data_IF_568533944546
#
_entry.id   IF_568533944546
#
_cell.length_a   1.000
_cell.length_b   1.000
_cell.length_c   1.000
_cell.angle_alpha   90.00
_cell.angle_beta   90.00
_cell.angle_gamma   90.00
#
_symmetry.space_group_name_H-M   'P 1'
#
loop_
_entity.id
_entity.type
_entity.pdbx_description
1 polymer ?
#
# COMPACT_ATOMS: atom_id res chain seq x y z
N UNK A 1 13.12 -57.39 -0.29
CA UNK A 1 13.28 -56.41 0.76
C UNK A 1 14.42 -55.16 0.56
N UNK A 2 13.85 -54.09 0.61
CA UNK A 2 15.01 -52.62 0.67
C UNK A 2 15.23 -51.83 -0.72
N UNK A 3 14.25 -51.65 -1.25
CA UNK A 3 14.15 -50.43 -2.63
C UNK A 3 13.27 -48.91 -2.03
N UNK A 4 12.63 -49.08 -1.23
CA UNK A 4 11.57 -47.78 -0.25
C UNK A 4 12.47 -46.74 0.32
N UNK A 5 13.49 -47.08 0.47
CA UNK A 5 14.45 -46.09 1.54
C UNK A 5 15.52 -45.03 0.86
N UNK A 6 15.70 -45.07 -0.28
CA UNK A 6 16.66 -44.15 -0.84
C UNK A 6 15.94 -42.97 -2.16
N UNK A 7 14.62 -43.41 -2.59
CA UNK A 7 13.63 -42.42 -2.87
C UNK A 7 13.34 -41.34 -1.79
N UNK A 8 13.03 -41.51 -0.62
CA UNK A 8 12.17 -40.87 0.15
C UNK A 8 13.43 -40.08 0.99
N UNK A 9 14.82 -40.01 1.44
CA UNK A 9 15.64 -39.70 1.55
C UNK A 9 15.92 -38.35 0.16
N UNK A 10 16.18 -38.59 -0.92
CA UNK A 10 16.27 -37.62 -2.06
C UNK A 10 14.98 -36.37 -2.19
N UNK A 11 13.45 -36.89 -1.80
CA UNK A 11 12.64 -36.58 -1.71
C UNK A 11 12.61 -35.69 -1.05
N UNK A 12 13.24 -35.64 0.60
CA UNK A 12 13.24 -34.86 1.74
C UNK A 12 14.25 -33.94 1.58
N UNK A 13 15.26 -34.18 0.85
CA UNK A 13 16.89 -33.22 0.54
C UNK A 13 16.13 -31.94 -0.06
N UNK A 14 15.45 -32.51 -1.08
CA UNK A 14 15.06 -31.44 -2.32
C UNK A 14 13.95 -30.46 -1.53
N UNK A 15 12.71 -30.91 -0.42
CA UNK A 15 11.97 -30.27 0.31
C UNK A 15 13.02 -29.38 1.45
N UNK A 16 14.02 -29.58 2.02
CA UNK A 16 14.02 -29.09 2.61
C UNK A 16 15.33 -27.75 2.22
N UNK A 17 15.62 -28.11 0.85
CA UNK A 17 16.40 -27.37 -0.23
C UNK A 17 14.94 -25.97 -0.70
N UNK A 18 14.18 -26.68 -0.63
CA UNK A 18 13.11 -25.66 -1.43
C UNK A 18 12.94 -24.67 -0.15
N UNK A 19 12.62 -25.12 1.25
CA UNK A 19 12.27 -24.95 2.68
C UNK A 19 13.37 -23.34 2.81
N UNK A 20 14.79 -23.95 2.48
CA UNK A 20 15.50 -22.49 2.79
C UNK A 20 15.56 -21.38 1.81
N UNK A 21 15.30 -22.24 0.50
CA UNK A 21 15.54 -21.08 -0.75
C UNK A 21 14.86 -20.22 -0.73
N UNK A 22 13.47 -20.65 0.22
CA UNK A 22 12.19 -19.65 0.67
C UNK A 22 12.46 -18.46 1.55
N UNK A 23 12.51 -19.26 2.75
CA UNK A 23 13.58 -18.48 3.87
C UNK A 23 14.47 -17.58 3.35
N UNK A 24 15.08 -17.80 2.82
CA UNK A 24 16.17 -16.71 2.18
C UNK A 24 16.02 -15.79 1.62
N UNK A 25 15.15 -16.22 0.39
CA UNK A 25 14.33 -15.01 -0.44
C UNK A 25 13.42 -14.36 0.29
N UNK A 26 12.83 -14.35 2.04
CA UNK A 26 12.09 -13.57 2.94
C UNK A 26 12.74 -12.96 3.56
N UNK A 27 14.11 -13.37 3.79
CA UNK A 27 15.09 -12.49 4.71
C UNK A 27 15.78 -11.65 3.90
N UNK A 28 16.27 -11.92 2.49
CA UNK A 28 16.41 -11.29 1.31
C UNK A 28 15.25 -9.64 1.27
N UNK A 29 14.25 -10.01 1.05
CA UNK A 29 13.27 -9.05 1.07
C UNK A 29 13.00 -8.32 2.43
N UNK A 30 13.27 -8.96 3.37
CA UNK A 30 13.22 -8.04 4.94
C UNK A 30 13.94 -6.92 4.84
N UNK A 31 15.59 -7.20 4.49
CA UNK A 31 16.54 -6.70 4.45
C UNK A 31 16.92 -5.41 3.27
N UNK A 32 16.25 -5.80 2.47
CA UNK A 32 16.47 -4.81 1.06
C UNK A 32 15.11 -3.71 1.15
N UNK A 33 14.13 -3.66 1.71
CA UNK A 33 12.78 -3.04 2.21
C UNK A 33 13.06 -1.83 2.85
N UNK A 34 12.66 -1.04 2.18
CA UNK A 34 12.67 0.23 2.38
C UNK A 34 12.23 0.56 4.11
N UNK A 35 12.67 1.95 5.10
CA UNK A 35 11.90 2.19 6.10
C UNK A 35 10.68 2.39 6.23
N UNK A 36 9.70 3.12 4.99
CA UNK A 36 8.38 2.84 5.36
C UNK A 36 7.88 1.74 5.55
N UNK A 37 8.03 0.74 4.42
CA UNK A 37 7.76 -0.72 4.06
C UNK A 37 8.00 -1.90 5.90
N UNK A 38 9.60 -1.16 6.10
CA UNK A 38 9.52 -2.10 7.37
C UNK A 38 9.05 -1.50 8.89
N UNK A 39 8.72 0.06 8.56
CA UNK A 39 7.87 0.01 9.72
C UNK A 39 6.28 0.19 9.51
N UNK A 40 5.81 -0.55 8.24
CA UNK A 40 4.14 -0.40 8.21
C UNK A 40 4.01 -2.45 8.52
N UNK A 41 5.52 -3.26 8.19
CA UNK A 41 5.54 -4.55 8.51
C UNK A 41 5.69 -4.73 10.53
N UNK A 42 6.36 -4.04 10.74
CA UNK A 42 6.44 -4.17 12.25
C UNK A 42 5.13 -3.82 12.96
N UNK A 43 4.30 -2.54 12.26
CA UNK A 43 3.19 -1.93 12.81
C UNK A 43 2.18 -3.27 12.70
N UNK A 44 1.99 -3.94 11.64
CA UNK A 44 1.13 -5.19 11.70
C UNK A 44 1.33 -6.18 12.22
N UNK A 45 3.09 -6.52 12.10
CA UNK A 45 3.13 -8.06 13.02
C UNK A 45 2.64 -7.79 14.51
N UNK A 46 3.56 -6.73 15.02
CA UNK A 46 2.89 -6.66 16.49
C UNK A 46 1.18 -6.31 16.88
N UNK A 47 0.24 -5.85 15.56
CA UNK A 47 -0.96 -5.95 15.87
C UNK A 47 -1.47 -6.98 15.31
N UNK A 48 -1.25 -8.07 14.90
CA UNK A 48 -1.40 -9.57 14.81
C UNK A 48 -1.52 -10.35 15.24
N UNK A 49 -0.27 -9.94 16.23
CA UNK A 49 0.43 -11.26 17.23
C UNK A 49 -0.10 -10.81 18.59
N UNK A 50 -0.14 -9.26 18.93
CA UNK A 50 -0.42 -9.35 20.21
C UNK A 50 -1.49 -8.22 20.53
N UNK A 51 -2.20 -7.65 19.70
CA UNK A 51 -2.84 -6.35 19.20
C UNK A 51 -2.61 -5.05 19.77
N UNK A 52 -1.19 -5.07 19.43
CA UNK A 52 -0.20 -3.97 20.08
C UNK A 52 -0.45 -3.02 18.71
N UNK A 53 -0.60 -1.48 19.27
CA UNK A 53 -0.49 -0.46 18.08
C UNK A 53 0.91 -0.02 18.77
N UNK A 54 2.01 0.22 17.55
CA UNK A 54 2.97 0.85 18.02
C UNK A 54 3.10 2.19 17.94
N UNK A 55 3.92 2.69 18.37
CA UNK A 55 4.58 4.53 18.46
C UNK A 55 4.92 4.53 17.08
N UNK A 56 5.10 5.91 16.81
CA UNK A 56 5.77 6.13 15.88
C UNK A 56 7.48 6.43 16.43
N UNK A 57 8.18 5.84 15.71
CA UNK A 57 9.97 5.95 16.39
C UNK A 57 9.79 7.43 16.89
N UNK A 58 10.66 7.81 17.52
CA UNK A 58 11.50 8.80 18.43
C UNK A 58 12.83 8.57 18.26
N UNK A 59 13.60 10.12 17.60
CA UNK A 59 12.99 10.46 16.40
C UNK A 59 12.38 10.06 15.32
N UNK A 60 11.72 11.11 14.61
CA UNK A 60 10.90 10.06 13.44
C UNK A 60 11.95 10.03 12.35
N UNK A 61 11.75 9.01 11.54
CA UNK A 61 12.65 8.55 10.45
C UNK A 61 12.93 9.60 9.26
N UNK A 62 13.76 9.61 8.80
CA UNK A 62 14.03 10.80 7.89
C UNK A 62 12.88 10.36 6.40
N UNK A 63 12.23 11.28 6.22
CA UNK A 63 11.35 11.62 4.84
C UNK A 63 10.18 11.54 5.64
N UNK A 64 9.92 11.15 6.63
CA UNK A 64 8.00 10.56 7.37
C UNK A 64 7.99 11.30 8.29
N UNK A 65 8.45 12.91 8.45
CA UNK A 65 8.15 13.74 9.56
C UNK A 65 7.33 14.83 8.95
N UNK A 66 6.88 15.35 7.40
CA UNK A 66 5.52 15.97 7.30
C UNK A 66 4.13 15.26 7.29
N UNK A 67 3.34 15.79 7.48
CA UNK A 67 1.95 15.33 7.56
C UNK A 67 1.84 14.74 5.70
N UNK A 68 1.18 13.57 5.57
CA UNK A 68 0.58 13.32 3.82
C UNK A 68 -0.44 12.44 4.32
N UNK A 69 -0.62 12.32 2.75
CA UNK A 69 -1.93 11.02 2.55
C UNK A 69 -1.10 9.62 2.22
N UNK A 70 -1.37 8.62 2.61
CA UNK A 70 -0.59 7.17 2.46
C UNK A 70 -1.45 6.29 2.71
N UNK A 71 -0.81 5.32 1.37
CA UNK A 71 -2.07 4.08 0.92
C UNK A 71 -0.48 2.91 1.79
N UNK A 72 -1.13 2.15 2.10
CA UNK A 72 -0.32 0.73 2.20
C UNK A 72 -1.26 -0.45 1.84
N UNK A 73 -0.19 -0.78 0.99
CA UNK A 73 -1.00 -2.34 0.41
C UNK A 73 -0.06 -3.81 1.05
N UNK A 74 -0.94 -4.70 1.12
CA UNK A 74 -0.46 -5.38 1.76
C UNK A 74 -0.68 -7.13 0.38
N UNK A 75 0.32 -7.59 0.26
CA UNK A 75 0.06 -8.44 -1.28
C UNK A 75 0.56 -10.25 -0.22
N UNK A 76 0.00 -11.18 -0.55
CA UNK A 76 0.58 -12.58 -0.76
C UNK A 76 0.49 -13.38 -1.72
N UNK A 77 1.98 -14.21 -2.18
CA UNK A 77 1.58 -14.94 -3.10
C UNK A 77 1.32 -14.12 -4.61
N UNK A 78 1.55 -12.76 -4.78
CA UNK A 78 1.60 -11.73 -5.62
C UNK A 78 0.09 -11.27 -5.86
N UNK A 79 -1.11 -11.67 -4.94
CA UNK A 79 -2.27 -11.27 -5.04
C UNK A 79 -2.90 -10.43 -3.90
N UNK A 80 -3.28 -9.55 -3.93
CA UNK A 80 -3.69 -8.23 -2.98
C UNK A 80 -4.41 -9.02 -1.97
N UNK A 81 -3.98 -8.35 -0.72
CA UNK A 81 -4.62 -9.10 0.80
C UNK A 81 -4.94 -7.84 1.60
N UNK A 82 -4.89 -6.91 1.69
CA UNK A 82 -5.47 -5.67 1.66
C UNK A 82 -4.92 -4.17 1.37
N UNK A 83 -5.49 -3.36 1.38
CA UNK A 83 -5.29 -1.88 0.91
C UNK A 83 -6.22 -1.02 1.77
N UNK A 84 -5.59 -0.19 2.36
CA UNK A 84 -6.18 1.05 3.33
C UNK A 84 -5.13 2.38 2.75
N UNK A 85 -5.81 3.30 3.13
CA UNK A 85 -5.24 4.54 2.83
C UNK A 85 -5.83 5.94 2.73
N UNK A 86 -4.73 7.20 2.93
CA UNK A 86 -6.05 7.95 3.56
C UNK A 86 -5.39 9.18 1.98
N UNK A 87 -6.19 10.07 1.51
CA UNK A 87 -6.04 10.96 0.67
C UNK A 87 -5.89 12.39 1.42
N UNK A 88 -6.14 12.66 2.25
CA UNK A 88 -5.40 13.86 2.83
C UNK A 88 -4.90 13.15 4.28
N UNK A 89 -4.20 13.87 5.11
CA UNK A 89 -3.45 13.14 6.00
C UNK A 89 -4.42 13.16 7.38
N UNK A 90 -4.41 12.57 7.67
CA UNK A 90 -5.23 12.22 9.43
C UNK A 90 -4.43 12.09 10.67
N UNK A 91 -2.84 11.89 10.09
CA UNK A 91 -2.24 11.84 11.51
C UNK A 91 -1.15 13.06 11.60
N UNK A 92 -0.37 13.16 12.14
CA UNK A 92 0.78 14.48 12.43
C UNK A 92 1.87 13.78 11.37
N UNK A 93 2.14 12.90 11.06
CA UNK A 93 3.33 12.18 10.17
C UNK A 93 2.98 11.22 9.53
N UNK A 94 3.64 11.50 7.95
CA UNK A 94 3.70 9.78 7.50
C UNK A 94 3.83 8.68 8.33
N UNK A 95 4.50 9.02 9.26
CA UNK A 95 5.34 7.68 9.96
C UNK A 95 3.93 6.86 10.79
N UNK A 96 3.62 7.78 11.63
CA UNK A 96 1.64 7.47 12.64
C UNK A 96 0.83 7.62 11.53
N UNK A 97 1.28 7.89 10.05
CA UNK A 97 -0.44 7.61 8.95
C UNK A 97 0.39 6.09 8.38
N UNK A 98 1.33 5.54 7.97
CA UNK A 98 2.07 4.44 7.87
C UNK A 98 1.12 3.16 9.12
N UNK A 99 1.76 3.67 9.98
CA UNK A 99 1.59 2.43 10.85
C UNK A 99 0.10 2.82 11.23
N UNK A 100 -1.27 3.90 10.99
CA UNK A 100 -2.62 3.69 11.11
C UNK A 100 -2.79 2.75 9.87
N UNK A 101 -2.39 3.23 8.16
CA UNK A 101 -2.99 2.42 7.72
C UNK A 101 -2.54 1.05 7.14
N UNK A 102 -1.40 0.70 7.23
CA UNK A 102 -1.07 -0.68 7.27
C UNK A 102 -1.40 -1.50 8.54
N UNK A 103 -2.26 -1.22 9.38
CA UNK A 103 -2.72 -2.03 10.37
C UNK A 103 -4.43 -2.42 10.09
N UNK A 104 -4.68 -1.34 9.79
CA UNK A 104 -6.56 -1.03 8.62
C UNK A 104 -6.22 -2.03 7.98
N UNK A 105 -5.05 -1.84 6.56
CA UNK A 105 -5.04 -2.60 5.94
C UNK A 105 -5.01 -4.13 5.84
N UNK A 106 -4.00 -4.87 7.05
CA UNK A 106 -4.53 -6.09 7.22
C UNK A 106 -6.02 -6.45 8.56
N UNK A 107 -6.36 -5.71 9.26
CA UNK A 107 -7.09 -6.13 9.91
C UNK A 107 -8.78 -5.73 9.85
N UNK A 108 -8.64 -4.53 9.02
CA UNK A 108 -9.98 -3.64 8.27
C UNK A 108 -10.32 -3.37 7.22
N UNK A 109 -9.77 -3.46 6.53
CA UNK A 109 -10.05 -4.22 4.74
C UNK A 109 -11.56 -4.61 4.91
N UNK A 110 -12.94 -4.35 4.13
CA UNK A 110 -13.93 -5.10 4.54
C UNK A 110 -13.71 -5.68 3.13
N UNK A 111 -12.56 -5.99 2.11
CA UNK A 111 -13.08 -7.08 1.41
C UNK A 111 -11.77 -8.56 1.46
N UNK A 112 -11.58 -8.81 2.64
CA UNK A 112 -10.74 -9.30 2.86
C UNK A 112 -10.80 -9.66 4.69
N UNK A 113 -10.76 -11.08 5.23
CA UNK A 113 -10.54 -11.33 6.54
C UNK A 113 -9.24 -11.21 6.75
N UNK A 114 -9.33 -10.49 8.17
CA UNK A 114 -8.28 -10.28 8.90
C UNK A 114 -6.89 -10.99 8.76
N UNK A 115 -5.65 -10.50 8.61
CA UNK A 115 -4.24 -11.20 8.24
C UNK A 115 -4.32 -11.99 9.85
N UNK A 116 -4.22 -13.24 9.72
CA UNK A 116 -3.78 -14.33 10.81
C UNK A 116 -2.23 -14.53 11.04
N UNK A 117 -1.60 -14.56 12.01
CA UNK A 117 -0.09 -14.88 12.20
C UNK A 117 0.63 -15.72 11.60
N UNK A 118 -0.05 -17.07 11.45
CA UNK A 118 0.30 -17.54 10.28
C UNK A 118 0.91 -16.62 8.71
N UNK A 119 0.32 -15.92 8.75
CA UNK A 119 0.43 -15.57 7.17
C UNK A 119 1.51 -14.71 6.80
N UNK A 120 1.83 -13.96 8.41
CA UNK A 120 2.65 -12.71 7.88
C UNK A 120 3.96 -13.24 7.40
N UNK A 121 5.49 -14.02 7.23
CA UNK A 121 5.99 -14.15 6.65
C UNK A 121 5.93 -14.56 5.31
N UNK A 122 4.47 -14.39 4.67
CA UNK A 122 4.05 -14.89 2.98
C UNK A 122 4.05 -13.18 2.84
N UNK A 123 3.57 -11.98 3.13
CA UNK A 123 3.16 -11.11 3.22
C UNK A 123 4.65 -10.22 2.51
N UNK A 124 3.80 -9.40 1.42
CA UNK A 124 4.86 -8.08 0.99
C UNK A 124 4.01 -6.87 0.65
N UNK A 125 4.36 -5.92 1.39
CA UNK A 125 4.31 -4.92 1.98
C UNK A 125 4.29 -3.73 0.59
N UNK A 126 3.67 -2.63 0.43
CA UNK A 126 3.84 -1.89 -0.26
C UNK A 126 3.42 -0.05 0.23
N UNK A 127 4.53 0.83 0.05
CA UNK A 127 3.60 2.23 0.69
C UNK A 127 3.94 3.30 -0.37
N UNK A 128 3.07 3.74 -0.42
CA UNK A 128 2.25 4.69 -1.52
C UNK A 128 2.04 6.12 -0.37
N UNK A 129 3.43 7.23 -0.82
CA UNK A 129 2.96 8.51 -0.25
C UNK A 129 2.90 9.48 -1.08
N UNK A 130 1.94 10.60 -0.77
CA UNK A 130 1.20 11.09 -1.54
C UNK A 130 1.95 12.47 -1.87
N UNK A 131 2.54 13.18 -2.31
CA UNK A 131 2.72 14.63 -2.32
C UNK A 131 1.68 15.77 -2.03
N UNK A 132 2.32 17.00 -1.54
CA UNK A 132 1.01 17.44 -1.23
C UNK A 132 0.26 17.90 -2.97
N UNK A 133 -1.33 18.33 -2.56
CA UNK A 133 -1.50 18.26 -3.96
C UNK A 133 -1.48 20.01 -4.73
N UNK A 134 -1.43 20.23 -5.86
CA UNK A 134 -1.08 21.14 -6.62
C UNK A 134 -2.20 21.70 -7.60
N UNK A 135 -2.67 22.90 -7.13
CA UNK A 135 -3.89 23.06 -8.14
C UNK A 135 -3.69 23.69 -9.28
N UNK A 136 -4.52 22.88 -10.57
CA UNK A 136 -3.98 23.44 -12.10
C UNK A 136 -5.57 24.27 -12.53
N UNK A 137 -4.74 24.87 -13.75
CA UNK A 137 -5.77 25.41 -14.39
C UNK A 137 -6.76 24.67 -15.04
N UNK A 138 -6.27 23.45 -15.51
CA UNK A 138 -7.53 22.16 -16.58
C UNK A 138 -6.50 21.48 -16.58
N UNK A 139 -7.33 20.19 -17.30
CA UNK A 139 -7.35 18.98 -17.52
C UNK A 139 -5.94 18.81 -18.42
N UNK A 140 -5.70 19.42 -19.17
CA UNK A 140 -3.76 19.81 -19.99
C UNK A 140 -3.26 19.46 -19.43
N UNK A 141 -2.98 19.61 -17.97
CA UNK A 141 -1.81 19.72 -17.04
C UNK A 141 -1.76 18.10 -16.38
N UNK A 142 -2.73 17.59 -16.89
CA UNK A 142 -2.32 16.14 -16.10
C UNK A 142 -1.75 15.10 -17.03
N UNK A 143 -1.19 14.19 -16.19
CA UNK A 143 -0.70 12.98 -17.25
C UNK A 143 -0.70 11.31 -16.52
N UNK A 144 -1.85 10.74 -17.18
CA UNK A 144 -2.81 9.95 -16.12
C UNK A 144 -1.87 8.43 -15.67
N UNK A 145 -0.54 8.79 -16.09
CA UNK A 145 0.49 7.48 -15.76
C UNK A 145 1.29 8.17 -14.87
N UNK A 146 1.32 9.87 -14.79
CA UNK A 146 2.45 10.44 -13.80
C UNK A 146 1.76 10.59 -12.51
N UNK A 147 0.80 11.65 -13.13
CA UNK A 147 -0.22 12.48 -11.61
C UNK A 147 -1.61 11.50 -11.26
N UNK A 148 -1.64 11.66 -10.33
CA UNK A 148 -3.13 11.54 -9.50
C UNK A 148 -3.88 13.23 -9.63
N UNK A 149 -5.05 12.68 -9.81
CA UNK A 149 -6.03 13.27 -9.71
C UNK A 149 -7.12 14.03 -8.48
N UNK A 150 -7.16 15.32 -8.26
CA UNK A 150 -8.14 15.44 -7.00
C UNK A 150 -9.27 16.33 -7.97
N UNK A 151 -10.73 15.95 -7.70
CA UNK A 151 -11.64 16.77 -7.75
C UNK A 151 -12.50 17.41 -6.66
N UNK A 152 -12.60 18.98 -6.92
CA UNK A 152 -13.59 19.21 -5.90
C UNK A 152 -14.77 20.13 -6.01
N UNK A 153 -15.48 20.13 -5.51
CA UNK A 153 -16.67 20.59 -5.86
C UNK A 153 -18.05 21.18 -4.51
N UNK A 154 -17.99 21.84 -3.93
CA UNK A 154 -19.21 22.15 -3.21
C UNK A 154 -18.84 21.31 -1.69
N UNK A 155 -17.60 20.93 -1.30
CA UNK A 155 -17.21 20.07 -0.31
C UNK A 155 -17.44 18.71 -0.71
N UNK A 156 -17.57 18.14 -1.81
CA UNK A 156 -17.51 16.91 -1.99
C UNK A 156 -15.90 16.59 -2.80
N UNK A 157 -15.39 15.59 -2.34
CA UNK A 157 -14.19 15.38 -2.66
C UNK A 157 -13.68 13.63 -3.61
N UNK A 158 -13.17 14.07 -4.58
CA UNK A 158 -12.72 12.83 -5.19
C UNK A 158 -11.32 12.60 -5.83
N UNK A 159 -10.94 11.59 -5.26
CA UNK A 159 -9.42 11.26 -5.73
C UNK A 159 -9.18 10.18 -6.56
N UNK A 160 -8.53 10.27 -7.49
CA UNK A 160 -8.21 8.89 -8.42
C UNK A 160 -6.51 9.07 -8.28
N UNK A 161 -5.84 7.72 -7.86
CA UNK A 161 -4.38 7.98 -7.92
C UNK A 161 -4.00 7.45 -9.64
N UNK A 162 -2.87 8.01 -9.77
CA UNK A 162 -1.52 7.62 -11.19
C UNK A 162 -1.61 6.21 -11.66
N UNK A 163 -1.27 5.73 -12.34
CA UNK A 163 -0.88 4.82 -13.34
C UNK A 163 -2.04 3.60 -13.01
N UNK A 164 -3.35 3.67 -12.94
CA UNK A 164 -3.96 2.34 -12.74
C UNK A 164 -4.15 1.72 -14.28
N UNK A 165 -4.63 0.61 -14.16
CA UNK A 165 -4.86 -0.25 -15.42
C UNK A 165 -6.19 0.34 -15.91
N UNK A 166 -6.42 0.07 -16.92
CA UNK A 166 -7.33 1.02 -18.08
C UNK A 166 -7.69 1.95 -18.01
N UNK A 167 -7.11 3.14 -17.21
CA UNK A 167 -7.30 4.50 -17.41
C UNK A 167 -5.94 5.20 -18.37
N UNK A 168 -6.23 5.62 -19.56
CA UNK A 168 -5.01 5.97 -20.75
C UNK A 168 -5.40 6.96 -20.49
N UNK A 169 -6.68 7.71 -20.19
CA UNK A 169 -6.64 9.18 -20.75
C UNK A 169 -7.33 10.32 -20.16
N UNK A 170 -7.14 11.56 -19.66
CA UNK A 170 -7.15 12.52 -18.54
C UNK A 170 -8.57 12.78 -18.38
N UNK A 171 -9.60 12.14 -19.73
CA UNK A 171 -11.34 12.87 -19.49
C UNK A 171 -11.57 11.04 -18.73
N UNK A 172 -11.43 10.38 -18.78
CA UNK A 172 -11.78 9.13 -17.82
C UNK A 172 -11.02 9.01 -16.54
N UNK A 173 -9.70 9.40 -16.53
CA UNK A 173 -9.53 9.77 -14.87
C UNK A 173 -10.58 10.44 -14.38
N UNK A 174 -10.34 11.82 -14.45
CA UNK A 174 -11.31 13.27 -14.33
C UNK A 174 -12.52 12.79 -13.85
N UNK A 175 -13.36 12.24 -14.82
CA UNK A 175 -15.11 11.24 -14.59
C UNK A 175 -15.10 10.01 -14.02
N UNK A 176 -14.15 9.16 -13.85
CA UNK A 176 -13.71 8.19 -12.47
C UNK A 176 -13.62 8.96 -10.89
N UNK A 177 -12.69 10.08 -10.93
CA UNK A 177 -12.48 11.01 -9.79
C UNK A 177 -14.18 11.82 -9.50
N UNK A 178 -14.76 12.16 -10.45
CA UNK A 178 -15.87 12.89 -10.25
C UNK A 178 -17.13 11.79 -10.11
N UNK A 179 -17.05 10.56 -10.50
CA UNK A 179 -18.08 9.38 -10.12
C UNK A 179 -17.75 9.62 -8.70
N UNK A 180 -16.57 8.85 -8.12
CA UNK A 180 -15.93 8.58 -6.58
C UNK A 180 -16.88 9.31 -5.71
N UNK A 181 -17.11 10.81 -6.07
CA UNK A 181 -17.17 11.91 -5.18
C UNK A 181 -19.28 12.45 -5.38
N UNK A 182 -19.24 11.78 -5.91
CA UNK A 182 -20.86 12.05 -6.97
C UNK A 182 -21.23 13.50 -7.36
N UNK A 183 -20.00 13.90 -7.97
CA UNK A 183 -20.08 15.04 -8.64
C UNK A 183 -20.61 15.11 -10.36
N UNK A 184 -22.03 15.53 -10.93
CA UNK A 184 -21.90 15.61 -12.31
C UNK A 184 -20.84 15.95 -13.49
N UNK A 185 -21.29 15.50 -14.34
CA UNK A 185 -20.25 15.86 -15.30
C UNK A 185 -19.95 17.32 -15.91
N UNK A 186 -21.34 17.72 -15.57
CA UNK A 186 -21.10 19.63 -16.22
C UNK A 186 -20.93 20.42 -14.52
N UNK A 187 -20.65 19.69 -13.49
CA UNK A 187 -20.71 20.61 -12.30
C UNK A 187 -18.94 21.22 -12.75
N UNK A 188 -19.00 22.64 -12.45
CA UNK A 188 -17.89 23.26 -12.08
C UNK A 188 -17.26 22.25 -11.27
N UNK A 189 -16.05 21.97 -11.10
CA UNK A 189 -15.08 21.30 -10.24
C UNK A 189 -13.83 22.64 -10.57
N UNK A 190 -12.69 22.11 -9.29
CA UNK A 190 -11.33 22.69 -9.19
C UNK A 190 -10.65 21.33 -9.21
N UNK A 191 -9.89 21.45 -9.87
CA UNK A 191 -8.41 20.42 -10.37
C UNK A 191 -7.37 20.54 -9.36
N UNK A 192 -7.11 19.28 -8.49
CA UNK A 192 -5.58 19.55 -7.71
C UNK A 192 -4.77 18.11 -8.67
N UNK A 193 -3.35 18.23 -9.13
CA UNK A 193 -2.59 17.02 -9.17
C UNK A 193 -2.04 16.88 -8.03
N UNK A 194 -1.33 15.35 -7.84
CA UNK A 194 -0.25 15.13 -6.89
C UNK A 194 0.74 13.97 -7.44
N UNK A 195 1.89 13.92 -6.72
CA UNK A 195 2.23 12.39 -7.35
C UNK A 195 2.71 11.18 -6.13
N UNK A 196 2.46 10.21 -6.35
CA UNK A 196 2.80 9.25 -5.63
C UNK A 196 4.47 8.60 -5.25
N UNK A 197 4.77 8.66 -4.16
CA UNK A 197 6.33 7.57 -4.64
C UNK A 197 5.76 6.69 -3.82
N UNK A 198 6.57 5.32 -4.45
CA UNK A 198 5.90 4.34 -3.90
C UNK A 198 7.40 3.63 -3.50
N UNK A 199 7.15 2.76 -1.76
CA UNK A 199 8.30 2.20 -1.37
C UNK A 199 7.95 0.65 -1.12
N UNK A 200 8.89 -0.12 -1.51
CA UNK A 200 9.03 -1.37 -1.47
C UNK A 200 9.93 -1.83 -0.64
#
# INVERSE_FOLDING_TARGET
PTEAGDSEGACRCRYDDLVRALEEKRAERRRSASPHVALARQAVEAYVRRRKVVSAPEPLPAGMERAAGVFCSIHKGGQLRGCIGTTEPTRGSIAEEIISNAISAAARDPRFEPVEPNELDDLVFSVDVLSEPEPISGPEELDPKRYGVIVRCRGRVGLLLPDLDGIDTIEEQVSIARRKAGIGEREPVELARFEVTRYE
#
